data_IF_145291542157
#
_entry.id   IF_145291542157
#
_cell.length_a   1.000
_cell.length_b   1.000
_cell.length_c   1.000
_cell.angle_alpha   90.00
_cell.angle_beta   90.00
_cell.angle_gamma   90.00
#
_symmetry.space_group_name_H-M   'P 1'
#
loop_
_entity.id
_entity.type
_entity.pdbx_description
1 polymer ?
#
# COMPACT_ATOMS: atom_id res chain seq x y z
N UNK A 1 -25.84 12.97 -24.46
CA UNK A 1 -25.05 12.83 -25.12
C UNK A 1 -23.89 12.12 -25.29
N UNK A 2 -23.41 10.96 -26.36
CA UNK A 2 -22.25 9.82 -26.02
C UNK A 2 -20.73 10.43 -26.17
N UNK A 3 -20.26 9.55 -25.01
CA UNK A 3 -18.47 10.32 -25.25
C UNK A 3 -18.26 10.27 -26.54
N UNK A 4 -17.52 11.45 -26.66
CA UNK A 4 -16.86 11.71 -28.46
C UNK A 4 -15.80 10.33 -28.28
N UNK A 5 -16.19 9.80 -29.82
CA UNK A 5 -15.01 8.72 -30.29
C UNK A 5 -13.69 8.60 -30.16
N UNK A 6 -13.37 10.02 -30.05
CA UNK A 6 -11.66 10.33 -29.50
C UNK A 6 -11.43 9.77 -27.69
N UNK A 7 -12.12 10.19 -27.06
CA UNK A 7 -12.04 9.75 -25.41
C UNK A 7 -12.36 8.33 -25.79
N UNK A 8 -13.04 7.68 -26.22
CA UNK A 8 -13.32 6.41 -26.48
C UNK A 8 -11.78 5.54 -26.82
N UNK A 9 -11.18 5.93 -27.63
CA UNK A 9 -9.74 4.91 -28.10
C UNK A 9 -8.26 5.41 -27.66
N UNK A 10 -8.60 5.92 -26.23
CA UNK A 10 -7.71 6.05 -25.27
C UNK A 10 -6.80 4.93 -25.06
N UNK A 11 -5.40 5.04 -25.74
CA UNK A 11 -4.41 3.53 -24.91
C UNK A 11 -3.14 3.85 -24.64
N UNK A 12 -3.33 3.77 -23.04
CA UNK A 12 -2.53 4.06 -22.09
C UNK A 12 -1.58 3.55 -22.09
N UNK A 13 -0.18 3.41 -21.56
CA UNK A 13 1.05 2.31 -21.09
C UNK A 13 0.96 3.11 -19.77
N UNK A 14 1.22 2.21 -18.64
CA UNK A 14 1.48 2.17 -17.30
C UNK A 14 2.92 1.62 -17.09
N UNK A 15 3.80 2.25 -16.94
CA UNK A 15 5.36 2.37 -15.90
C UNK A 15 5.46 2.17 -14.74
N UNK A 16 5.97 0.83 -14.28
CA UNK A 16 6.09 0.45 -13.01
C UNK A 16 7.74 -0.46 -13.21
N UNK A 17 8.25 0.06 -11.76
CA UNK A 17 9.50 -0.53 -11.54
C UNK A 17 9.16 -2.01 -10.55
N UNK A 18 8.07 -1.91 -9.86
CA UNK A 18 7.64 -2.47 -8.79
C UNK A 18 6.58 -3.71 -9.29
N UNK A 19 5.86 -4.22 -10.00
CA UNK A 19 5.14 -5.02 -10.48
C UNK A 19 5.58 -6.70 -10.09
N UNK A 20 6.59 -7.11 -9.64
CA UNK A 20 6.62 -8.16 -8.59
C UNK A 20 6.95 -8.55 -7.61
N UNK A 21 7.01 -7.06 -6.78
CA UNK A 21 7.11 -6.74 -5.56
C UNK A 21 5.99 -7.38 -4.70
N UNK A 22 6.39 -8.07 -3.86
CA UNK A 22 4.76 -8.25 -2.55
C UNK A 22 5.28 -7.34 -1.86
N UNK A 23 4.23 -6.36 -2.11
CA UNK A 23 3.48 -5.16 -1.68
C UNK A 23 2.55 -4.65 -2.07
N UNK A 24 1.89 -3.27 -1.10
CA UNK A 24 0.50 -2.84 -1.68
C UNK A 24 0.29 -2.04 -2.85
N UNK A 25 1.86 -1.82 -3.56
CA UNK A 25 1.63 -0.89 -4.68
C UNK A 25 1.26 -1.76 -6.01
N UNK A 26 2.21 -3.10 -5.80
CA UNK A 26 2.44 -4.21 -6.72
C UNK A 26 0.64 -4.76 -6.81
N UNK A 27 0.01 -4.20 -5.51
CA UNK A 27 -1.02 -5.54 -5.83
C UNK A 27 -2.12 -4.61 -6.64
N UNK A 28 -1.90 -3.15 -5.96
CA UNK A 28 -2.92 -2.02 -6.86
C UNK A 28 -2.77 -1.77 -8.46
N UNK A 29 -1.87 -2.07 -8.16
CA UNK A 29 -1.03 -1.94 -10.38
C UNK A 29 -2.04 -2.81 -10.41
N UNK A 30 -1.68 -4.54 -10.12
CA UNK A 30 -2.42 -5.87 -11.05
C UNK A 30 -4.06 -5.09 -10.60
N UNK A 31 -4.43 -4.81 -9.60
CA UNK A 31 -6.30 -5.14 -9.64
C UNK A 31 -6.43 -3.96 -10.44
N UNK A 32 -5.98 -2.74 -10.41
CA UNK A 32 -6.38 -1.71 -11.03
C UNK A 32 -6.48 -2.27 -12.78
N UNK A 33 -5.54 -2.44 -13.08
CA UNK A 33 -5.31 -3.26 -14.39
C UNK A 33 -6.67 -4.17 -14.75
N UNK A 34 -6.01 -5.20 -14.02
CA UNK A 34 -7.49 -6.02 -14.18
C UNK A 34 -8.55 -5.51 -14.46
N UNK A 35 -9.12 -4.91 -13.27
CA UNK A 35 -10.07 -4.01 -13.50
C UNK A 35 -10.71 -3.25 -14.69
N UNK A 36 -9.86 -2.61 -15.47
CA UNK A 36 -9.50 -1.94 -16.82
C UNK A 36 -9.87 -2.96 -18.18
N UNK A 37 -9.18 -4.08 -17.75
CA UNK A 37 -9.32 -5.23 -19.03
C UNK A 37 -10.84 -5.81 -18.96
N UNK A 38 -11.42 -6.01 -17.52
CA UNK A 38 -12.81 -6.38 -17.49
C UNK A 38 -13.68 -5.12 -18.00
N UNK A 39 -13.25 -3.96 -17.89
CA UNK A 39 -13.87 -2.62 -18.67
C UNK A 39 -13.52 -2.48 -19.99
N UNK A 40 -12.89 -3.49 -20.86
CA UNK A 40 -12.99 -3.47 -22.12
C UNK A 40 -11.78 -2.26 -22.37
N UNK A 41 -10.91 -1.58 -21.62
CA UNK A 41 -10.13 -0.17 -21.40
C UNK A 41 -8.95 -0.95 -22.06
N UNK A 42 -8.07 0.19 -23.13
CA UNK A 42 -7.05 -0.36 -23.47
C UNK A 42 -5.89 0.19 -22.86
N UNK A 43 -5.10 -0.70 -21.46
CA UNK A 43 -4.09 -0.38 -20.83
C UNK A 43 -3.40 -1.71 -20.78
N UNK A 44 -1.97 -0.85 -20.85
CA UNK A 44 -0.89 -1.99 -21.14
C UNK A 44 0.00 -1.64 -20.14
N UNK A 45 0.74 -2.77 -18.82
CA UNK A 45 1.92 -2.32 -18.11
C UNK A 45 2.92 -2.13 -18.75
N UNK A 46 4.60 -1.64 -18.70
CA UNK A 46 5.51 -1.63 -18.98
C UNK A 46 6.04 -1.71 -17.50
N UNK A 47 6.71 -2.46 -17.95
CA UNK A 47 8.41 -3.09 -17.13
C UNK A 47 9.47 -3.34 -17.80
N UNK A 48 10.65 -3.25 -16.90
CA UNK A 48 11.94 -3.63 -17.65
C UNK A 48 12.94 -4.58 -16.26
N UNK A 49 12.65 -5.48 -16.30
CA UNK A 49 13.01 -6.42 -15.99
C UNK A 49 13.48 -7.40 -16.66
N UNK A 50 14.91 -8.28 -16.21
CA UNK A 50 15.48 -9.55 -16.53
C UNK A 50 14.77 -10.66 -16.81
N UNK A 51 13.85 -11.10 -15.80
CA UNK A 51 12.44 -11.79 -16.01
C UNK A 51 11.42 -11.28 -15.08
N UNK A 52 10.13 -11.49 -15.90
CA UNK A 52 8.58 -10.83 -15.28
C UNK A 52 7.87 -12.21 -15.68
N UNK A 53 6.99 -12.80 -14.31
CA UNK A 53 6.13 -13.68 -14.10
C UNK A 53 4.75 -13.42 -15.11
N UNK A 54 3.96 -13.99 -15.22
CA UNK A 54 2.61 -14.05 -16.20
C UNK A 54 1.71 -13.35 -14.58
N UNK A 55 0.98 -12.52 -14.90
CA UNK A 55 -0.04 -11.68 -13.73
C UNK A 55 -1.37 -11.68 -14.56
N UNK A 56 -1.56 -12.37 -15.50
CA UNK A 56 -3.04 -12.28 -16.26
C UNK A 56 -3.41 -10.89 -16.70
N UNK A 57 -2.41 -9.95 -17.04
CA UNK A 57 -2.64 -8.48 -17.13
C UNK A 57 -2.05 -8.39 -18.79
N UNK A 58 -2.31 -7.59 -19.31
CA UNK A 58 -1.75 -6.88 -20.59
C UNK A 58 -0.58 -6.20 -20.20
N UNK A 59 0.94 -6.84 -20.57
CA UNK A 59 2.50 -6.18 -19.81
C UNK A 59 3.05 -6.36 -21.09
N UNK A 60 3.99 -5.32 -21.19
CA UNK A 60 4.97 -4.91 -22.10
C UNK A 60 6.58 -5.34 -21.30
N UNK A 61 7.15 -6.31 -21.09
CA UNK A 61 8.14 -6.08 -20.63
C UNK A 61 9.45 -5.88 -21.36
N UNK A 62 10.63 -4.76 -21.32
CA UNK A 62 11.88 -4.51 -21.86
C UNK A 62 12.84 -5.35 -21.17
N UNK A 63 13.80 -5.98 -21.85
CA UNK A 63 15.07 -6.50 -21.15
C UNK A 63 15.69 -5.07 -20.79
N UNK A 64 16.09 -5.48 -19.70
CA UNK A 64 17.34 -4.07 -19.24
C UNK A 64 18.61 -4.27 -19.65
N UNK A 65 19.46 -2.96 -20.33
CA UNK A 65 20.74 -3.31 -20.55
C UNK A 65 21.59 -3.11 -19.29
N UNK A 66 21.32 -2.72 -17.66
CA UNK A 66 21.85 -2.99 -16.96
C UNK A 66 21.17 -3.24 -15.64
N UNK A 67 21.84 -4.05 -14.75
CA UNK A 67 20.76 -3.91 -13.60
C UNK A 67 21.68 -4.27 -12.36
N UNK A 68 21.66 -3.25 -11.62
CA UNK A 68 22.55 -2.97 -10.46
C UNK A 68 21.66 -3.16 -9.19
N UNK A 69 22.05 -3.95 -8.01
CA UNK A 69 21.37 -3.71 -6.30
C UNK A 69 22.04 -2.68 -5.96
N UNK A 70 20.99 -2.51 -5.13
CA UNK A 70 21.37 -1.41 -3.77
C UNK A 70 21.38 -2.37 -2.50
N UNK A 71 22.54 -2.12 -2.19
CA UNK A 71 23.29 -3.33 -0.89
C UNK A 71 21.72 -3.04 0.66
N UNK A 72 21.69 -1.35 0.79
CA UNK A 72 20.91 -0.93 1.30
C UNK A 72 19.45 -0.98 1.87
N UNK A 73 19.09 -1.28 0.10
CA UNK A 73 17.69 -1.19 -0.26
C UNK A 73 17.14 -2.36 -0.58
N UNK A 74 16.40 -3.30 0.26
CA UNK A 74 16.14 -4.61 -0.63
C UNK A 74 15.23 -4.47 -1.29
N UNK A 75 14.53 -3.26 -1.63
CA UNK A 75 13.10 -3.25 -2.53
C UNK A 75 13.87 -3.38 -3.78
N UNK A 76 14.40 -2.82 -4.24
CA UNK A 76 14.70 -2.32 -5.72
C UNK A 76 16.49 -2.66 -6.60
N UNK A 77 16.43 -3.81 -7.32
CA UNK A 77 17.40 -3.82 -8.63
C UNK A 77 17.10 -2.47 -9.47
N UNK A 78 17.99 -1.62 -9.31
CA UNK A 78 17.95 -0.57 -10.74
C UNK A 78 18.16 -0.96 -11.68
N UNK A 79 16.78 -1.23 -12.34
CA UNK A 79 16.83 -1.70 -14.13
C UNK A 79 17.20 -0.90 -15.07
N UNK A 80 18.36 -0.04 -15.26
CA UNK A 80 18.28 0.52 -16.66
C UNK A 80 17.63 0.25 -18.28
N UNK A 81 16.14 1.45 -18.48
CA UNK A 81 15.97 0.53 -19.39
C UNK A 81 16.45 0.86 -21.19
N UNK A 82 16.35 0.43 -22.15
CA UNK A 82 16.61 0.53 -23.31
C UNK A 82 15.55 1.60 -24.15
N UNK A 83 15.98 2.48 -24.04
CA UNK A 83 15.12 4.07 -24.07
C UNK A 83 14.71 4.21 -25.73
N UNK A 84 15.15 3.49 -26.41
CA UNK A 84 15.05 4.17 -27.86
C UNK A 84 14.17 2.70 -28.24
N UNK A 85 14.23 1.97 -27.97
CA UNK A 85 13.54 0.71 -28.30
C UNK A 85 11.79 1.05 -27.15
N UNK A 86 11.72 1.65 -26.37
CA UNK A 86 10.56 2.20 -25.52
C UNK A 86 9.79 3.04 -26.41
N UNK A 87 10.89 4.00 -26.99
CA UNK A 87 10.51 4.97 -27.69
C UNK A 87 9.46 4.71 -29.04
N UNK A 88 10.23 3.89 -29.70
CA UNK A 88 9.94 2.91 -30.88
C UNK A 88 8.29 2.01 -30.73
N UNK A 89 8.46 1.49 -29.91
CA UNK A 89 7.43 1.26 -29.49
C UNK A 89 5.94 1.55 -29.06
N UNK A 90 6.51 2.97 -28.37
CA UNK A 90 5.53 3.76 -27.99
C UNK A 90 4.76 4.42 -29.06
N UNK A 91 5.54 4.66 -30.27
CA UNK A 91 4.60 4.94 -31.54
C UNK A 91 4.38 4.47 -32.13
N UNK A 92 5.01 2.75 -32.13
CA UNK A 92 4.40 1.81 -33.00
C UNK A 92 3.07 1.26 -32.99
N UNK A 93 2.99 1.04 -31.15
CA UNK A 93 1.58 0.98 -30.29
C UNK A 93 0.71 2.20 -30.56
N UNK A 94 0.59 3.23 -31.09
CA UNK A 94 -0.01 4.28 -31.01
C UNK A 94 -0.38 4.87 -29.25
N UNK A 95 0.67 4.28 -28.57
CA UNK A 95 0.16 5.03 -27.27
C UNK A 95 -0.21 6.49 -27.34
N UNK A 96 -1.04 6.58 -26.39
CA UNK A 96 -1.42 8.31 -26.18
C UNK A 96 -1.78 8.90 -24.80
N UNK A 97 -0.61 8.14 -24.21
CA UNK A 97 -0.71 8.87 -22.60
C UNK A 97 -0.36 7.83 -21.96
N UNK A 98 0.47 8.36 -20.86
CA UNK A 98 1.71 7.29 -19.86
C UNK A 98 0.91 7.87 -18.68
N UNK A 99 1.22 6.60 -17.83
CA UNK A 99 1.17 6.19 -16.33
C UNK A 99 2.29 5.93 -15.47
N UNK A 100 2.46 6.60 -14.78
CA UNK A 100 4.02 6.50 -14.27
C UNK A 100 4.19 6.37 -12.43
N UNK A 101 4.67 5.26 -12.09
CA UNK A 101 4.61 4.68 -10.76
C UNK A 101 5.34 5.35 -9.81
N UNK A 102 6.52 5.25 -10.54
CA UNK A 102 7.50 5.76 -9.24
C UNK A 102 8.92 6.36 -10.34
N UNK A 103 9.66 7.04 -9.57
CA UNK A 103 10.03 8.00 -10.42
C UNK A 103 12.09 7.52 -10.09
N UNK A 104 12.06 6.40 -10.30
CA UNK A 104 13.13 5.44 -10.89
C UNK A 104 13.30 5.20 -12.22
N UNK A 105 14.42 4.45 -12.83
CA UNK A 105 14.90 4.60 -13.87
C UNK A 105 13.69 4.53 -15.37
N UNK A 106 13.02 3.09 -15.35
CA UNK A 106 11.76 3.05 -16.06
C UNK A 106 10.61 4.54 -15.91
N UNK A 107 10.37 4.74 -14.84
CA UNK A 107 9.71 6.17 -14.64
C UNK A 107 10.24 7.30 -15.45
N UNK A 108 11.40 7.51 -15.33
CA UNK A 108 12.64 8.87 -15.86
C UNK A 108 12.62 8.52 -17.29
N UNK A 109 12.21 7.19 -17.91
CA UNK A 109 12.13 6.88 -19.36
C UNK A 109 11.00 7.21 -19.67
N UNK A 110 10.01 7.21 -19.05
CA UNK A 110 8.55 7.88 -19.11
C UNK A 110 7.88 8.47 -19.19
N UNK A 111 8.50 9.71 -18.41
CA UNK A 111 8.80 11.19 -18.16
C UNK A 111 9.22 11.52 -20.15
N UNK A 112 10.45 11.22 -19.89
CA UNK A 112 11.45 11.74 -21.14
C UNK A 112 10.69 11.35 -22.43
N UNK A 113 10.32 10.38 -22.44
CA UNK A 113 9.40 10.03 -23.95
C UNK A 113 8.18 10.81 -24.26
N UNK A 114 7.40 10.64 -22.50
CA UNK A 114 6.24 12.00 -22.82
C UNK A 114 6.46 13.49 -22.97
N UNK A 115 7.90 13.73 -22.71
CA UNK A 115 8.15 15.31 -23.59
C UNK A 115 8.76 15.06 -24.61
N UNK A 116 9.48 14.07 -25.36
CA UNK A 116 9.48 14.19 -26.77
C UNK A 116 8.35 13.71 -27.53
N UNK A 117 7.69 12.95 -27.09
CA UNK A 117 6.55 12.84 -28.06
C UNK A 117 5.29 13.58 -27.82
N UNK A 118 5.32 14.38 -26.86
CA UNK A 118 4.13 15.36 -26.70
C UNK A 118 3.30 14.27 -26.26
N UNK A 119 2.97 13.46 -25.33
CA UNK A 119 2.43 12.31 -24.50
C UNK A 119 2.01 12.69 -23.28
N UNK A 120 0.48 13.03 -22.98
CA UNK A 120 0.01 13.34 -21.52
C UNK A 120 0.64 12.14 -20.49
N UNK A 121 1.07 12.59 -19.79
CA UNK A 121 1.88 11.56 -18.28
C UNK A 121 1.11 12.23 -17.05
N UNK A 122 0.77 11.04 -16.54
CA UNK A 122 0.35 10.80 -15.32
C UNK A 122 0.99 10.46 -14.02
N UNK A 123 1.00 10.97 -13.01
CA UNK A 123 1.93 10.51 -11.87
C UNK A 123 1.25 10.01 -10.60
N UNK A 124 1.96 8.53 -10.50
CA UNK A 124 1.06 7.97 -8.63
C UNK A 124 2.55 8.18 -7.94
N UNK A 125 2.02 8.82 -6.51
CA UNK A 125 2.93 9.59 -5.31
C UNK A 125 2.37 7.82 -4.66
N UNK A 126 3.03 6.90 -4.72
CA UNK A 126 2.84 5.37 -3.97
C UNK A 126 3.70 5.49 -2.77
N UNK A 127 4.66 5.93 -2.40
CA UNK A 127 5.35 5.53 -1.31
C UNK A 127 5.84 6.79 -0.82
N UNK A 128 5.91 7.06 0.27
CA UNK A 128 6.58 8.02 0.93
C UNK A 128 8.51 7.99 1.16
N UNK A 129 9.02 7.87 0.12
CA UNK A 129 9.81 8.10 -0.47
C UNK A 129 11.47 8.76 0.64
N UNK A 130 10.79 10.20 1.04
CA UNK A 130 11.46 11.08 1.62
C UNK A 130 11.65 10.29 2.90
N UNK A 131 10.53 10.38 3.49
CA UNK A 131 10.41 9.73 5.04
C UNK A 131 10.98 8.54 5.05
N UNK A 132 11.24 7.50 4.09
CA UNK A 132 11.39 6.35 4.01
C UNK A 132 13.33 6.39 4.14
N UNK A 133 13.53 7.17 3.47
CA UNK A 133 15.61 7.15 3.38
C UNK A 133 15.48 7.74 4.77
N UNK A 134 14.84 8.94 5.21
CA UNK A 134 15.28 9.12 6.28
C UNK A 134 15.30 8.51 7.69
N UNK A 135 14.11 7.31 7.54
CA UNK A 135 13.94 6.46 8.43
C UNK A 135 15.53 5.29 8.84
N UNK A 136 15.90 4.81 7.31
CA UNK A 136 17.29 4.21 6.95
C UNK A 136 17.88 5.16 7.24
N UNK A 137 18.56 5.91 7.00
CA UNK A 137 19.81 6.45 6.75
C UNK A 137 19.75 7.52 8.16
N UNK A 138 19.08 7.81 9.16
CA UNK A 138 18.62 8.92 9.72
C UNK A 138 19.32 10.07 9.74
N UNK A 139 19.46 10.41 8.22
CA UNK A 139 19.95 11.89 7.32
C UNK A 139 19.07 12.71 6.93
N UNK A 140 18.94 13.94 7.59
CA UNK A 140 17.70 15.03 6.85
C UNK A 140 18.08 15.44 6.04
N UNK A 141 19.70 15.24 5.43
CA UNK A 141 20.07 16.14 3.86
C UNK A 141 19.69 15.02 3.45
N UNK A 142 19.83 13.76 3.36
CA UNK A 142 19.02 12.58 2.73
C UNK A 142 17.84 12.88 1.98
N UNK A 143 16.88 13.14 3.04
CA UNK A 143 15.51 13.57 2.81
C UNK A 143 15.41 14.41 2.69
N UNK A 144 16.22 15.65 2.44
CA UNK A 144 16.07 17.06 1.48
C UNK A 144 16.07 16.91 0.05
N UNK A 145 17.28 16.22 -0.16
CA UNK A 145 17.51 16.17 -1.34
C UNK A 145 16.56 14.91 -2.00
N UNK A 146 16.10 13.68 -1.61
CA UNK A 146 15.10 13.06 -1.67
C UNK A 146 14.03 13.85 -2.24
N UNK A 147 13.63 14.88 -1.59
CA UNK A 147 11.77 15.49 -1.81
C UNK A 147 12.16 16.52 -3.04
N UNK A 148 13.60 17.29 -3.36
CA UNK A 148 14.14 18.25 -4.14
C UNK A 148 13.76 17.16 -5.64
N UNK A 149 14.51 16.44 -5.77
CA UNK A 149 14.06 15.35 -6.45
C UNK A 149 12.87 14.99 -7.40
N UNK A 150 11.93 14.29 -6.06
CA UNK A 150 10.46 13.95 -6.39
C UNK A 150 9.38 15.74 -6.72
N UNK A 151 10.02 16.08 -5.93
CA UNK A 151 9.09 17.97 -6.60
C UNK A 151 9.55 17.86 -7.66
N UNK A 152 10.56 18.09 -8.35
CA UNK A 152 11.02 17.94 -9.39
C UNK A 152 10.28 17.35 -10.63
N UNK A 153 10.56 15.70 -10.30
CA UNK A 153 9.89 14.82 -11.33
C UNK A 153 8.18 14.63 -11.02
N UNK A 154 7.40 15.26 -10.06
CA UNK A 154 5.91 14.95 -10.10
C UNK A 154 5.66 16.39 -10.54
N UNK A 155 6.24 17.48 -10.69
CA UNK A 155 5.96 19.00 -10.96
C UNK A 155 6.09 18.70 -12.90
N UNK A 156 6.49 17.85 -13.45
CA UNK A 156 6.61 17.70 -14.59
C UNK A 156 5.23 17.16 -15.17
N UNK A 157 4.53 16.15 -14.89
CA UNK A 157 3.63 15.75 -15.03
C UNK A 157 1.99 16.59 -14.60
N UNK A 158 1.23 15.90 -15.90
CA UNK A 158 0.28 16.61 -15.91
C UNK A 158 -1.37 16.25 -14.73
N UNK A 159 -1.38 15.47 -14.09
CA UNK A 159 -1.90 15.57 -12.95
C UNK A 159 -1.45 13.98 -12.55
N UNK A 160 -1.43 14.32 -10.93
CA UNK A 160 -0.17 13.98 -9.97
C UNK A 160 -1.72 13.02 -8.85
N UNK A 161 -1.68 11.41 -8.71
CA UNK A 161 -2.51 10.99 -7.97
C UNK A 161 -1.89 10.77 -6.33
N UNK A 162 -2.28 10.77 -5.18
CA UNK A 162 -1.56 10.67 -3.92
C UNK A 162 -2.73 9.59 -3.67
N UNK A 163 -2.26 8.87 -2.10
CA UNK A 163 -3.02 7.87 -1.92
C UNK A 163 -3.80 8.73 -0.23
N UNK A 164 -3.48 9.91 -0.21
CA UNK A 164 -4.34 10.62 1.02
C UNK A 164 -4.56 11.59 0.75
N UNK A 165 -5.41 12.60 1.99
CA UNK A 165 -5.61 13.84 1.67
C UNK A 165 -4.51 14.53 2.42
N UNK A 166 -3.70 14.14 3.45
CA UNK A 166 -2.52 14.49 3.98
C UNK A 166 -1.56 14.57 3.04
N UNK A 167 -1.34 13.78 1.83
CA UNK A 167 -0.65 13.79 1.16
C UNK A 167 -0.56 14.87 -0.05
N UNK A 168 -1.91 15.04 -0.28
CA UNK A 168 -2.27 15.79 -1.18
C UNK A 168 -2.17 17.48 -0.62
N UNK A 169 -2.44 17.45 0.93
CA UNK A 169 -2.06 19.30 1.24
C UNK A 169 -0.52 18.95 1.61
N UNK A 170 0.10 18.09 1.68
CA UNK A 170 1.85 18.09 1.73
C UNK A 170 2.24 18.69 0.25
N UNK A 171 1.45 17.97 -0.58
CA UNK A 171 2.51 18.48 -1.93
C UNK A 171 1.66 19.50 -2.37
N UNK A 172 0.70 20.13 -2.29
CA UNK A 172 0.08 21.79 -2.25
C UNK A 172 1.32 22.89 -1.49
N UNK A 173 1.29 22.38 -0.18
CA UNK A 173 2.36 23.17 0.47
C UNK A 173 3.74 23.36 0.02
N UNK A 174 4.33 22.08 -0.71
CA UNK A 174 5.50 21.84 -1.74
C UNK A 174 5.39 22.76 -2.94
N UNK A 175 4.49 23.27 -3.45
CA UNK A 175 3.84 23.76 -4.54
C UNK A 175 3.52 23.13 -5.90
N UNK A 176 2.84 21.87 -6.26
CA UNK A 176 2.20 21.30 -6.63
C UNK A 176 0.98 21.77 -6.72
N UNK A 177 0.07 22.66 -7.96
CA UNK A 177 -1.24 22.85 -8.36
C UNK A 177 -2.08 22.47 -7.72
N UNK A 178 -2.98 22.41 -6.66
CA UNK A 178 -3.86 21.73 -6.36
C UNK A 178 -5.49 21.24 -7.28
N UNK A 179 -5.00 21.68 -8.52
CA UNK A 179 -6.26 21.15 -9.58
C UNK A 179 -5.28 19.72 -10.19
N UNK A 180 -3.48 19.76 -9.97
CA UNK A 180 -3.12 18.57 -11.11
C UNK A 180 -3.30 17.75 -9.64
N UNK A 181 -3.62 17.74 -8.39
CA UNK A 181 -3.73 16.84 -7.48
C UNK A 181 -4.67 15.62 -7.25
N UNK A 182 -5.13 14.64 -7.09
CA UNK A 182 -6.13 13.24 -7.45
C UNK A 182 -5.62 12.80 -6.28
N UNK A 183 -6.60 11.76 -5.42
CA UNK A 183 -6.64 10.84 -4.54
C UNK A 183 -6.80 9.38 -5.32
N UNK A 184 -5.96 8.98 -5.29
CA UNK A 184 -5.82 7.54 -5.82
C UNK A 184 -7.25 6.44 -5.54
N UNK A 185 -7.94 6.57 -6.45
CA UNK A 185 -9.10 5.60 -5.70
C UNK A 185 -8.90 4.20 -5.48
N UNK A 186 -9.49 3.73 -4.54
CA UNK A 186 -8.90 2.16 -4.12
C UNK A 186 -9.73 1.20 -4.28
N UNK A 187 -10.04 -0.09 -4.36
CA UNK A 187 -10.90 -1.24 -4.23
C UNK A 187 -10.66 -1.61 -3.13
N UNK A 188 -11.84 -2.80 -2.85
CA UNK A 188 -11.29 -3.75 -1.97
C UNK A 188 -12.07 -5.28 -2.25
N UNK A 189 -12.06 -6.09 -2.47
CA UNK A 189 -11.89 -7.45 -2.30
C UNK A 189 -13.23 -7.96 -1.58
N UNK A 190 -14.14 -7.48 -0.74
CA UNK A 190 -15.21 -7.43 0.42
C UNK A 190 -15.88 -9.02 0.38
N UNK A 191 -16.14 -9.42 -0.70
CA UNK A 191 -16.53 -10.74 -0.40
C UNK A 191 -15.21 -12.15 -0.09
N UNK A 192 -14.04 -11.79 -0.35
CA UNK A 192 -13.15 -12.75 0.25
C UNK A 192 -12.49 -12.31 1.49
N UNK A 193 -12.70 -10.51 1.64
CA UNK A 193 -12.25 -10.59 3.24
C UNK A 193 -13.67 -9.95 3.66
N UNK A 194 -14.02 -10.96 4.96
CA UNK A 194 -15.29 -10.80 4.91
C UNK A 194 -15.49 -11.44 6.63
N UNK A 195 -16.45 -10.88 7.48
CA UNK A 195 -16.46 -11.68 8.84
C UNK A 195 -17.09 -13.21 9.14
N UNK A 196 -17.85 -13.35 7.69
CA UNK A 196 -17.78 -15.11 7.60
C UNK A 196 -16.85 -15.98 7.78
N UNK A 197 -15.41 -15.33 7.11
CA UNK A 197 -14.33 -16.05 7.00
C UNK A 197 -14.02 -16.81 8.51
N UNK A 198 -14.29 -16.08 9.58
CA UNK A 198 -13.84 -16.46 10.94
C UNK A 198 -13.72 -17.84 11.18
N UNK A 199 -12.80 -18.61 11.81
CA UNK A 199 -12.68 -20.06 12.13
C UNK A 199 -11.83 -20.14 13.57
N UNK A 200 -12.53 -20.68 14.21
CA UNK A 200 -11.93 -20.42 16.09
C UNK A 200 -10.83 -20.82 16.10
N UNK A 201 -10.75 -22.13 15.16
CA UNK A 201 -9.45 -23.18 15.03
C UNK A 201 -8.11 -22.43 14.02
N UNK A 202 -8.47 -21.54 13.49
CA UNK A 202 -7.56 -21.27 12.84
C UNK A 202 -5.91 -20.78 13.22
N UNK A 203 -6.23 -19.70 14.60
CA UNK A 203 -4.80 -19.16 15.21
C UNK A 203 -4.70 -20.38 16.29
N UNK A 204 -5.76 -21.03 17.19
CA UNK A 204 -5.60 -22.08 18.36
C UNK A 204 -4.75 -23.03 17.22
N UNK A 205 -4.49 -23.62 16.58
CA UNK A 205 -3.90 -24.78 15.44
C UNK A 205 -2.59 -24.13 15.40
N UNK A 206 -2.60 -22.90 15.64
CA UNK A 206 -1.18 -22.16 15.37
C UNK A 206 -0.39 -21.74 16.74
N UNK A 207 -1.22 -22.01 17.88
CA UNK A 207 -0.66 -21.28 19.29
C UNK A 207 -0.85 -20.74 19.98
N UNK A 208 -2.69 -19.87 19.65
CA UNK A 208 -2.88 -18.91 20.61
C UNK A 208 -3.91 -19.75 21.41
N UNK A 209 -3.59 -19.15 22.64
CA UNK A 209 -4.46 -19.78 23.64
C UNK A 209 -5.11 -19.45 24.06
N UNK A 210 -6.30 -20.62 24.86
CA UNK A 210 -7.60 -19.79 24.96
C UNK A 210 -7.43 -18.55 26.69
N UNK A 211 -8.21 -17.64 26.39
CA UNK A 211 -8.30 -16.48 27.22
C UNK A 211 -7.32 -15.70 26.73
N UNK A 212 -6.71 -15.81 25.58
CA UNK A 212 -5.84 -14.69 24.90
C UNK A 212 -6.38 -14.04 23.87
N UNK A 213 -6.35 -12.82 23.56
CA UNK A 213 -6.69 -11.84 22.55
C UNK A 213 -5.77 -11.90 21.49
N UNK A 214 -5.80 -12.06 20.56
CA UNK A 214 -5.20 -12.07 19.08
C UNK A 214 -4.80 -10.86 18.60
N UNK A 215 -3.74 -10.17 18.73
CA UNK A 215 -3.31 -8.77 18.13
C UNK A 215 -2.40 -9.41 16.73
N UNK A 216 -3.21 -8.65 15.54
CA UNK A 216 -2.92 -9.26 14.37
C UNK A 216 -2.19 -8.16 13.82
N UNK A 217 -0.57 -8.38 12.87
CA UNK A 217 -0.25 -7.30 11.76
C UNK A 217 0.22 -7.71 10.48
N UNK A 218 0.08 -7.35 9.82
CA UNK A 218 -0.20 -8.03 7.86
C UNK A 218 0.83 -7.05 7.69
N UNK A 219 1.98 -7.33 6.98
CA UNK A 219 2.39 -6.54 6.07
C UNK A 219 4.21 -7.19 5.85
N UNK A 220 5.18 -6.20 5.51
CA UNK A 220 6.05 -6.53 5.11
C UNK A 220 6.75 -6.41 6.48
N UNK A 221 7.59 -7.46 7.05
CA UNK A 221 8.43 -7.27 8.43
C UNK A 221 9.83 -6.94 7.96
N UNK A 222 10.01 -4.92 7.93
CA UNK A 222 10.85 -4.51 7.51
C UNK A 222 10.75 -3.55 8.71
N UNK A 223 11.70 -2.77 9.04
CA UNK A 223 12.17 -1.60 9.71
C UNK A 223 11.24 -0.41 9.81
N UNK A 224 10.90 0.01 8.89
CA UNK A 224 10.15 0.80 8.49
C UNK A 224 8.73 1.21 8.73
N UNK A 225 8.47 -0.31 9.03
CA UNK A 225 7.07 -0.42 9.38
C UNK A 225 6.66 -0.29 11.08
N UNK A 226 7.63 -0.07 11.44
CA UNK A 226 7.60 0.15 13.00
C UNK A 226 7.42 -0.99 14.23
N UNK A 227 7.53 -2.19 13.90
CA UNK A 227 7.28 -3.10 14.76
C UNK A 227 7.72 -3.07 15.79
N UNK A 228 8.83 -2.13 16.27
CA UNK A 228 9.66 -1.99 17.67
C UNK A 228 8.57 -1.28 18.31
N UNK A 229 7.33 -0.74 17.99
CA UNK A 229 6.22 0.31 18.64
C UNK A 229 5.51 -1.18 18.85
N UNK A 230 5.44 -2.57 18.34
CA UNK A 230 4.44 -2.88 18.81
C UNK A 230 4.93 -4.09 20.08
N UNK A 231 6.64 -4.29 19.66
CA UNK A 231 7.14 -5.25 20.45
C UNK A 231 7.52 -3.82 22.05
N UNK A 232 7.34 -2.96 22.34
CA UNK A 232 7.50 -2.25 23.78
C UNK A 232 5.74 -2.06 24.28
N UNK A 233 5.08 -2.02 23.23
CA UNK A 233 3.47 -2.28 23.45
C UNK A 233 3.11 -3.37 24.34
N UNK A 234 3.76 -4.49 23.75
CA UNK A 234 3.86 -6.09 24.11
C UNK A 234 4.38 -5.65 25.31
N UNK A 235 5.48 -5.76 25.70
CA UNK A 235 6.24 -5.35 26.87
C UNK A 235 5.14 -4.81 27.92
N UNK A 236 4.63 -3.50 28.01
CA UNK A 236 3.89 -3.23 28.42
C UNK A 236 2.35 -3.69 28.76
N UNK A 237 1.59 -4.19 27.83
CA UNK A 237 0.53 -5.18 27.95
C UNK A 237 0.74 -6.23 29.01
N UNK A 238 1.85 -6.86 28.88
CA UNK A 238 2.66 -7.84 29.73
C UNK A 238 2.66 -7.83 31.11
N UNK A 239 3.19 -6.62 31.62
CA UNK A 239 3.68 -5.66 32.68
C UNK A 239 2.13 -5.67 33.53
N UNK A 240 0.93 -5.27 32.64
CA UNK A 240 0.03 -5.11 33.56
C UNK A 240 -1.04 -6.16 33.08
N UNK A 241 -0.41 -7.27 32.67
CA UNK A 241 -1.48 -8.97 32.71
C UNK A 241 -2.29 -8.57 32.13
N UNK A 242 -1.98 -7.57 30.85
CA UNK A 242 -3.23 -7.87 29.35
C UNK A 242 -3.01 -9.18 28.90
N UNK A 243 -3.97 -9.54 28.65
CA UNK A 243 -3.77 -11.51 27.57
C UNK A 243 -3.53 -11.58 26.14
N UNK A 244 -2.65 -11.05 26.02
CA UNK A 244 -2.64 -10.30 24.43
C UNK A 244 -1.54 -11.08 23.57
N UNK A 245 -1.77 -12.24 22.46
CA UNK A 245 -0.49 -12.24 21.80
C UNK A 245 -0.30 -11.65 20.36
N UNK A 246 0.81 -11.24 20.19
CA UNK A 246 0.89 -11.20 19.22
C UNK A 246 1.24 -11.38 18.10
N UNK A 247 0.63 -11.37 16.52
CA UNK A 247 0.17 -12.36 15.67
C UNK A 247 1.12 -11.36 14.11
N UNK A 248 1.95 -12.22 13.68
CA UNK A 248 2.58 -11.77 12.42
C UNK A 248 2.62 -12.51 11.14
N UNK A 249 2.17 -11.92 10.33
CA UNK A 249 1.80 -12.22 9.11
C UNK A 249 2.48 -11.30 7.97
N UNK A 250 3.02 -12.40 7.46
CA UNK A 250 3.86 -11.11 5.94
C UNK A 250 5.45 -12.39 6.75
N UNK A 251 6.76 -11.73 5.88
CA UNK A 251 7.89 -12.37 5.42
C UNK A 251 8.90 -10.88 5.35
N UNK A 252 10.35 -10.28 5.25
CA UNK A 252 11.08 -9.64 5.32
C UNK A 252 12.29 -9.49 5.90
N UNK A 253 13.18 -8.64 5.81
CA UNK A 253 14.47 -8.50 6.54
C UNK A 253 14.70 -8.63 7.89
N UNK A 254 13.53 -7.75 8.47
CA UNK A 254 13.80 -7.72 10.12
C UNK A 254 13.16 -8.39 10.91
N UNK A 255 12.58 -10.17 10.23
CA UNK A 255 12.14 -11.23 10.80
C UNK A 255 13.36 -11.82 11.87
N UNK A 256 14.13 -12.30 11.56
CA UNK A 256 15.17 -12.39 12.60
C UNK A 256 15.36 -11.86 13.89
N UNK A 257 15.44 -10.27 13.70
CA UNK A 257 15.51 -9.28 15.10
C UNK A 257 14.01 -10.05 15.31
N UNK A 258 12.61 -9.26 14.85
CA UNK A 258 11.44 -9.44 15.90
C UNK A 258 11.43 -10.93 16.22
N UNK A 259 11.65 -11.94 15.97
CA UNK A 259 11.71 -13.17 16.52
C UNK A 259 12.47 -12.82 17.93
N UNK A 260 13.47 -12.53 17.45
CA UNK A 260 14.46 -13.00 18.79
C UNK A 260 13.57 -11.70 19.99
N UNK A 261 12.96 -10.70 19.91
CA UNK A 261 12.33 -9.52 20.20
C UNK A 261 10.71 -9.82 21.23
N UNK A 262 9.99 -10.74 20.25
CA UNK A 262 8.93 -11.57 20.61
C UNK A 262 8.96 -12.86 20.41
N UNK A 263 9.53 -13.09 21.17
CA UNK A 263 9.48 -15.10 21.08
C UNK A 263 8.21 -15.53 21.30
N UNK A 264 7.32 -15.62 22.16
CA UNK A 264 6.21 -15.70 21.94
C UNK A 264 5.16 -15.61 20.80
N UNK A 265 5.31 -14.73 20.20
CA UNK A 265 4.43 -14.64 19.14
C UNK A 265 4.12 -15.05 18.03
N UNK A 266 3.22 -15.07 17.47
CA UNK A 266 2.47 -16.43 16.22
C UNK A 266 3.30 -15.47 14.86
N UNK A 267 3.76 -16.23 14.04
CA UNK A 267 4.70 -16.16 13.04
C UNK A 267 4.02 -16.95 11.88
N UNK A 268 3.60 -16.17 10.92
CA UNK A 268 3.06 -17.22 9.98
C UNK A 268 3.93 -17.03 8.51
N UNK A 269 4.90 -16.40 8.37
CA UNK A 269 5.16 -15.95 6.97
C UNK A 269 4.40 -15.44 6.32
N UNK A 270 4.38 -15.25 4.98
CA UNK A 270 3.51 -14.84 3.34
C UNK A 270 2.29 -15.77 3.85
N UNK A 271 0.96 -14.89 3.72
CA UNK A 271 -0.23 -15.75 3.31
C UNK A 271 -0.95 -14.79 2.39
N UNK A 272 -1.47 -15.45 1.72
CA UNK A 272 -2.46 -14.55 0.66
C UNK A 272 -3.83 -15.96 0.63
N UNK A 273 -5.01 -15.08 -0.30
CA UNK A 273 -6.45 -15.51 -0.46
C UNK A 273 -6.85 -16.30 0.77
N UNK A 274 -7.40 -17.32 0.65
CA UNK A 274 -8.40 -17.57 1.67
C UNK A 274 -7.76 -17.51 2.83
N UNK A 275 -6.37 -18.33 3.19
CA UNK A 275 -5.66 -18.22 4.43
C UNK A 275 -5.85 -16.61 4.94
N UNK A 276 -5.49 -15.61 4.12
CA UNK A 276 -5.24 -14.62 4.51
C UNK A 276 -6.45 -13.63 5.16
N UNK A 277 -7.50 -14.05 4.38
CA UNK A 277 -8.78 -13.46 4.92
C UNK A 277 -9.24 -14.29 6.02
N UNK A 278 -8.84 -15.92 6.62
CA UNK A 278 -9.34 -16.03 7.56
C UNK A 278 -8.57 -15.81 9.07
N UNK A 279 -7.03 -14.97 8.29
CA UNK A 279 -6.09 -14.59 9.38
C UNK A 279 -6.79 -13.20 10.10
N UNK A 280 -7.06 -12.43 9.10
CA UNK A 280 -7.88 -10.88 9.86
C UNK A 280 -9.02 -11.17 10.67
N UNK A 281 -10.06 -12.51 10.21
CA UNK A 281 -11.29 -12.46 10.42
C UNK A 281 -11.64 -13.58 11.61
N UNK A 282 -10.44 -13.67 12.17
CA UNK A 282 -9.94 -15.01 12.72
C UNK A 282 -9.24 -14.20 14.38
N UNK A 283 -8.54 -13.21 14.05
CA UNK A 283 -8.06 -12.18 14.91
C UNK A 283 -9.11 -11.06 15.06
N UNK A 284 -8.73 -10.85 16.70
CA UNK A 284 -9.49 -9.90 17.80
C UNK A 284 -9.19 -8.48 17.59
N UNK A 285 -8.65 -8.09 17.07
CA UNK A 285 -7.98 -6.72 16.67
C UNK A 285 -6.82 -6.56 15.74
N UNK A 286 -6.30 -5.63 14.76
CA UNK A 286 -5.39 -5.80 14.20
C UNK A 286 -4.95 -4.02 14.36
N UNK A 287 -3.68 -4.12 14.93
CA UNK A 287 -2.17 -2.82 14.70
C UNK A 287 -1.65 -3.24 14.00
N UNK A 288 -1.51 -1.45 13.19
CA UNK A 288 -0.37 -1.10 12.33
C UNK A 288 -0.12 0.30 12.25
N UNK A 289 1.19 0.39 13.44
CA UNK A 289 1.80 1.56 14.35
C UNK A 289 2.74 2.30 12.70
N UNK A 290 2.48 1.35 11.65
CA UNK A 290 3.72 2.46 10.38
C UNK A 290 3.27 3.92 10.44
N UNK A 291 4.24 4.78 10.14
CA UNK A 291 4.16 5.97 9.81
C UNK A 291 4.61 6.21 8.08
N UNK A 292 4.58 5.27 7.98
CA UNK A 292 5.63 5.74 6.04
C UNK A 292 4.41 4.73 5.32
N UNK A 293 3.76 4.61 5.29
CA UNK A 293 2.49 4.05 4.75
C UNK A 293 1.55 4.68 3.75
N UNK A 294 1.47 5.12 2.40
CA UNK A 294 0.75 6.12 2.22
C UNK A 294 -0.57 5.92 2.08
N UNK A 295 -0.92 4.93 1.92
CA UNK A 295 -2.16 4.46 2.10
C UNK A 295 -2.70 3.09 3.09
N UNK A 296 -2.41 1.67 2.91
CA UNK A 296 -2.33 0.76 3.71
C UNK A 296 -4.06 0.07 3.44
N UNK A 297 -3.68 -0.88 2.23
CA UNK A 297 -4.43 -1.88 1.69
C UNK A 297 -4.96 -2.38 2.82
N UNK A 298 -3.96 -3.29 3.99
CA UNK A 298 -4.27 -4.13 5.06
C UNK A 298 -5.52 -3.31 5.99
N UNK A 299 -5.62 -2.12 5.97
CA UNK A 299 -6.44 -1.53 6.91
C UNK A 299 -7.46 -2.03 6.16
N UNK A 300 -8.03 -1.63 5.12
CA UNK A 300 -9.21 -2.34 4.63
C UNK A 300 -10.05 -3.34 4.81
N UNK A 301 -8.80 -4.34 4.16
CA UNK A 301 -8.92 -5.19 5.08
C UNK A 301 -9.23 -6.54 5.65
N UNK A 302 -8.58 -5.84 7.14
CA UNK A 302 -8.94 -5.66 8.57
C UNK A 302 -10.27 -5.47 8.43
N UNK A 303 -10.89 -4.20 8.37
CA UNK A 303 -12.16 -3.53 8.50
C UNK A 303 -12.90 -4.20 7.89
N UNK A 304 -12.80 -4.59 6.46
CA UNK A 304 -13.30 -5.38 5.86
C UNK A 304 -13.89 -7.01 6.71
N UNK A 305 -12.98 -7.38 7.12
CA UNK A 305 -12.85 -8.93 8.35
C UNK A 305 -14.05 -8.47 9.62
N UNK A 306 -14.07 -7.65 9.90
CA UNK A 306 -15.37 -6.96 11.34
C UNK A 306 -14.18 -6.99 12.35
N UNK A 307 -12.77 -6.69 12.12
CA UNK A 307 -12.24 -6.60 13.18
C UNK A 307 -11.40 -5.38 13.48
N UNK A 308 -11.95 -4.54 14.67
CA UNK A 308 -11.26 -3.27 14.88
C UNK A 308 -9.81 -2.75 14.66
N UNK A 309 -9.52 -1.56 14.09
CA UNK A 309 -8.68 -1.63 13.67
C UNK A 309 -7.91 -0.22 14.51
N UNK A 310 -5.84 -0.52 15.03
CA UNK A 310 -5.38 0.73 15.66
C UNK A 310 -4.07 1.29 14.67
N UNK A 311 -4.58 2.33 14.05
CA UNK A 311 -3.12 3.05 13.23
C UNK A 311 -2.63 4.34 14.10
N UNK A 312 -1.55 4.39 13.34
CA UNK A 312 -0.72 5.78 13.86
C UNK A 312 -1.24 7.37 13.53
N UNK A 313 -1.38 8.58 13.81
CA UNK A 313 -1.59 9.71 13.17
C UNK A 313 -0.79 10.30 12.45
N UNK A 314 0.08 9.55 11.72
CA UNK A 314 0.46 10.09 10.94
C UNK A 314 1.06 8.91 9.78
N UNK A 315 1.05 9.42 8.74
CA UNK A 315 0.56 8.60 7.13
C UNK A 315 -0.74 8.21 6.72
N UNK A 316 -0.64 7.72 5.84
CA UNK A 316 -2.19 7.32 4.96
C UNK A 316 -3.34 6.42 5.41
N UNK A 317 -3.13 5.50 7.01
CA UNK A 317 -3.66 4.74 6.91
C UNK A 317 -4.20 5.37 8.20
N UNK A 318 -4.19 7.07 8.93
CA UNK A 318 -5.45 7.87 9.84
C UNK A 318 -6.37 8.33 8.93
N UNK A 319 -6.26 8.08 7.55
CA UNK A 319 -7.84 8.46 7.04
C UNK A 319 -9.00 7.52 6.90
N UNK A 320 -7.93 6.50 7.06
CA UNK A 320 -9.26 4.86 6.69
C UNK A 320 -9.91 4.59 8.50
N UNK A 321 -9.93 5.31 9.24
CA UNK A 321 -9.74 5.45 10.46
C UNK A 321 -10.97 6.52 10.98
N UNK A 322 -12.04 6.53 11.67
CA UNK A 322 -12.54 7.18 12.31
C UNK A 322 -12.49 7.00 13.89
N UNK A 323 -11.36 7.67 14.51
CA UNK A 323 -11.16 7.24 16.11
C UNK A 323 -12.07 7.37 16.88
N UNK A 324 -12.08 6.49 17.99
CA UNK A 324 -13.43 5.86 18.51
C UNK A 324 -14.51 4.97 18.23
N UNK A 325 -14.55 5.30 17.03
CA UNK A 325 -15.82 4.60 16.51
C UNK A 325 -15.65 3.00 15.45
N UNK A 326 -14.32 2.87 15.09
CA UNK A 326 -13.99 1.87 14.14
C UNK A 326 -12.69 0.94 14.49
N UNK A 327 -12.06 1.97 15.10
CA UNK A 327 -10.47 1.88 16.02
C UNK A 327 -10.14 2.58 16.14
N UNK A 328 -8.80 3.18 16.85
CA UNK A 328 -8.06 4.43 17.14
C UNK A 328 -6.93 4.63 16.28
N UNK A 329 -7.12 5.54 16.21
CA UNK A 329 -6.01 6.48 15.73
C UNK A 329 -5.15 6.97 17.21
N UNK A 330 -3.67 6.60 17.00
CA UNK A 330 -2.79 6.45 18.47
C UNK A 330 -1.47 7.48 17.78
N UNK A 331 -0.95 8.64 18.57
CA UNK A 331 0.23 9.16 18.57
C UNK A 331 1.13 8.09 18.23
N UNK A 332 1.81 8.58 16.55
CA UNK A 332 3.16 8.14 16.13
C UNK A 332 3.93 8.21 17.76
N UNK A 333 4.68 7.14 17.53
CA UNK A 333 5.65 6.31 18.44
C UNK A 333 5.73 6.81 19.44
N UNK A 334 4.50 6.61 20.20
CA UNK A 334 3.69 6.71 21.62
C UNK A 334 3.78 5.23 21.57
N UNK A 335 3.96 4.71 23.03
CA UNK A 335 3.97 3.59 23.36
C UNK A 335 3.15 3.29 24.37
N UNK A 336 2.89 4.51 24.75
CA UNK A 336 1.70 4.41 26.19
C UNK A 336 0.74 4.80 25.65
N UNK A 337 0.53 4.94 24.31
CA UNK A 337 -0.71 5.61 23.75
C UNK A 337 -1.54 4.20 22.64
N UNK A 338 -0.68 3.53 22.20
CA UNK A 338 -0.96 2.21 21.84
C UNK A 338 -1.29 1.29 22.83
N UNK A 339 -0.62 0.69 23.71
CA UNK A 339 -0.70 0.04 25.04
C UNK A 339 -2.21 0.32 25.19
N UNK A 340 -2.86 1.43 25.64
CA UNK A 340 -3.81 1.64 25.89
C UNK A 340 -4.98 1.67 25.04
N UNK A 341 -5.02 1.97 24.07
CA UNK A 341 -5.48 1.64 23.14
C UNK A 341 -5.73 0.10 22.64
N UNK A 342 -4.58 -0.52 22.67
CA UNK A 342 -4.91 -1.89 22.75
C UNK A 342 -5.59 -2.54 24.01
N UNK A 343 -5.53 -2.55 25.04
CA UNK A 343 -5.74 -2.72 26.56
C UNK A 343 -7.33 -2.84 26.24
N UNK A 344 -7.73 -1.23 26.17
CA UNK A 344 -8.87 -1.08 25.52
C UNK A 344 -9.96 -2.56 24.91
N UNK A 345 -9.81 -2.59 24.08
CA UNK A 345 -10.18 -3.52 22.97
C UNK A 345 -9.61 -4.94 23.38
N UNK A 346 -8.80 -5.13 24.09
CA UNK A 346 -8.43 -6.34 24.92
C UNK A 346 -9.64 -6.86 25.71
N UNK A 347 -9.52 -5.76 26.82
CA UNK A 347 -10.67 -5.85 27.84
C UNK A 347 -12.03 -5.91 27.37
N UNK A 348 -12.40 -5.44 26.77
CA UNK A 348 -13.34 -5.17 26.21
C UNK A 348 -14.46 -5.72 24.31
N UNK A 349 -14.88 -7.03 24.72
CA UNK A 349 -15.26 -7.97 23.28
C UNK A 349 -16.29 -7.11 23.02
N UNK A 350 -17.44 -6.22 23.87
CA UNK A 350 -18.62 -5.73 23.18
C UNK A 350 -17.64 -4.72 22.23
N UNK A 351 -16.92 -4.04 22.78
CA UNK A 351 -16.21 -3.09 21.83
C UNK A 351 -15.19 -3.15 20.79
N UNK A 352 -14.84 -4.15 20.50
CA UNK A 352 -14.53 -5.11 19.74
C UNK A 352 -15.46 -5.53 18.41
N UNK A 353 -16.56 -5.65 18.94
CA UNK A 353 -17.61 -6.02 17.96
C UNK A 353 -18.11 -5.09 17.47
N UNK A 354 -18.23 -4.29 18.32
CA UNK A 354 -18.98 -2.97 17.91
C UNK A 354 -18.30 -1.84 16.57
N UNK A 355 -16.69 -2.12 16.92
CA UNK A 355 -15.93 -1.09 16.60
C UNK A 355 -15.44 -2.20 14.45
N UNK A 356 -15.50 -3.18 14.93
CA UNK A 356 -15.50 -4.50 13.83
C UNK A 356 -16.74 -4.26 12.94
N UNK A 357 -17.71 -3.91 13.85
CA UNK A 357 -18.62 -3.63 12.89
C UNK A 357 -18.91 -2.40 11.78
N UNK A 358 -18.81 -1.75 12.90
CA UNK A 358 -18.35 -0.35 12.06
C UNK A 358 -17.56 -0.51 10.61
N UNK A 359 -16.34 -0.81 11.25
CA UNK A 359 -15.32 -0.59 10.41
C UNK A 359 -16.03 -1.75 9.14
N UNK A 360 -16.35 -2.56 8.86
CA UNK A 360 -16.68 -3.27 7.57
C UNK A 360 -18.08 -2.64 7.27
N UNK A 361 -19.22 -1.77 7.32
CA UNK A 361 -20.04 -0.86 7.33
C UNK A 361 -19.59 -0.08 6.39
N UNK A 362 -17.96 0.52 6.47
CA UNK A 362 -17.29 1.42 6.59
C UNK A 362 -16.85 0.96 4.41
N UNK A 363 -16.71 0.20 4.41
CA UNK A 363 -16.04 -0.43 4.12
C UNK A 363 -16.46 -1.59 2.49
N UNK A 364 -17.45 -2.01 2.85
CA UNK A 364 -18.22 -3.26 2.57
C UNK A 364 -18.32 -3.01 0.85
N UNK A 365 -19.09 -1.66 0.43
CA UNK A 365 -18.97 -1.54 -0.87
C UNK A 365 -18.25 -0.73 -1.86
N UNK A 366 -17.28 -0.66 -1.11
CA UNK A 366 -15.76 -0.31 -2.17
C UNK A 366 -15.53 -1.66 -3.04
N UNK A 367 -15.59 -1.30 -4.50
CA UNK A 367 -14.92 -2.24 -5.53
C UNK A 367 -13.99 -1.50 -6.16
N UNK A 368 -12.62 -3.14 -7.15
CA UNK A 368 -12.52 -2.08 -7.97
C UNK A 368 -12.39 -1.66 -9.09
N UNK A 369 -13.80 -1.98 -9.46
CA UNK A 369 -14.51 -1.81 -11.14
C UNK A 369 -14.96 0.05 -10.44
N UNK A 370 -15.23 0.13 -9.95
CA UNK A 370 -15.57 1.56 -9.58
C UNK A 370 -14.53 2.84 -9.22
N UNK A 371 -13.69 1.71 -8.77
CA UNK A 371 -11.98 2.26 -8.47
C UNK A 371 -11.30 2.77 -9.50
N UNK A 372 -11.51 2.03 -10.48
CA UNK A 372 -10.74 2.04 -12.31
C UNK A 372 -11.66 3.30 -12.45
N UNK A 373 -13.14 3.07 -12.74
CA UNK A 373 -13.41 4.22 -13.46
C UNK A 373 -13.57 5.18 -13.19
N UNK A 374 -13.26 5.72 -11.96
CA UNK A 374 -12.50 6.75 -11.27
C UNK A 374 -11.41 7.59 -11.74
N UNK A 375 -10.23 6.41 -11.72
CA UNK A 375 -9.17 6.41 -11.98
C UNK A 375 -8.99 7.08 -13.64
N UNK A 376 -9.53 6.32 -14.37
CA UNK A 376 -9.52 6.43 -15.86
C UNK A 376 -9.93 7.30 -16.24
N UNK A 377 -11.25 8.10 -15.85
CA UNK A 377 -11.73 9.57 -16.02
C UNK A 377 -11.36 10.59 -15.54
N UNK A 378 -10.36 10.46 -14.54
CA UNK A 378 -9.54 11.75 -13.52
C UNK A 378 -10.81 12.07 -13.11
N UNK A 379 -11.32 11.56 -12.24
CA UNK A 379 -12.51 11.88 -11.17
C UNK A 379 -12.19 13.11 -10.48
N UNK A 380 -11.92 14.26 -10.04
CA UNK A 380 -11.53 15.16 -8.75
C UNK A 380 -11.64 14.36 -7.36
N UNK A 381 -13.02 13.48 -7.21
CA UNK A 381 -13.57 12.97 -6.17
C UNK A 381 -13.64 11.41 -6.36
#
# INVERSE_FOLDING_TARGET
>A
GGIPDFLKNKRRAWFTDTLEDVNGVATTIRKMTAAGVDAGRDLTIVTCRSEVADHGVPLKNFAPIGEFELPEYELQRLSFPPVLQIFDWLEREKISELIISTPGPIGLCALAAAKSLGLPAVGIYHTDFPQYVRILTDDSFMETLTWNYMHWFYSQLDIVYVNSEDYRKCWIERGIPSERLRILPRGLDSKLFHPTKRDRGFWTARGLREGEVGMLFVGRVSKEKNLDLIVSATRRLAEWRTPVRPIIVGDGPYMPELKRLLGDAIFTGYLGGEDLAKAYASADLFAFPSTTDTFGNVILEAQASGIPVIVSDVGGPRDLVANGQDGFVTKANDVADLANAIRQLADNPALRASMGEAGRRRVEDRDWSEAFEKFWNYSPE
#
